data_IF_825967358089
#
_entry.id   IF_825967358089
#
_cell.length_a   1.000
_cell.length_b   1.000
_cell.length_c   1.000
_cell.angle_alpha   90.00
_cell.angle_beta   90.00
_cell.angle_gamma   90.00
#
_symmetry.space_group_name_H-M   'P 1'
#
loop_
_entity.id
_entity.type
_entity.pdbx_description
1 polymer ?
#
# COMPACT_ATOMS: atom_id res chain seq x y z
N UNK A 1 -11.24 19.66 -11.91
CA UNK A 1 -11.76 20.76 -10.40
C UNK A 1 -10.85 20.27 -9.69
N UNK A 2 -9.87 21.44 -9.06
CA UNK A 2 -9.04 21.37 -7.93
C UNK A 2 -9.83 21.50 -6.47
N UNK A 3 -9.84 20.36 -5.93
CA UNK A 3 -10.61 20.44 -4.34
C UNK A 3 -9.59 21.86 -3.66
N UNK A 4 -10.39 22.24 -2.98
CA UNK A 4 -9.86 23.47 -1.88
C UNK A 4 -9.06 22.52 -1.21
N UNK A 5 -7.91 23.68 -0.73
CA UNK A 5 -6.37 23.05 0.42
C UNK A 5 -6.97 22.15 1.80
N UNK A 6 -7.92 23.15 2.38
CA UNK A 6 -8.76 22.43 3.57
C UNK A 6 -9.20 20.92 3.51
N UNK A 7 -10.24 21.01 2.53
CA UNK A 7 -11.07 19.53 2.45
C UNK A 7 -10.27 18.74 1.50
N UNK A 8 -8.64 19.14 1.00
CA UNK A 8 -7.84 18.22 0.59
C UNK A 8 -7.29 17.49 1.43
N UNK A 9 -6.72 18.03 2.26
CA UNK A 9 -6.03 17.45 3.75
C UNK A 9 -6.94 16.59 4.12
N UNK A 10 -8.76 17.05 4.52
CA UNK A 10 -9.40 16.41 5.35
C UNK A 10 -9.65 14.83 4.74
N UNK A 11 -9.61 14.92 3.43
CA UNK A 11 -9.64 13.58 2.82
C UNK A 11 -8.61 13.00 2.93
N UNK A 12 -7.45 13.13 2.54
CA UNK A 12 -6.17 12.49 3.03
C UNK A 12 -6.16 11.93 3.96
N UNK A 13 -6.45 12.85 5.35
CA UNK A 13 -6.83 12.25 6.87
C UNK A 13 -7.37 11.14 7.17
N UNK A 14 -8.88 11.39 6.44
CA UNK A 14 -9.97 10.27 6.57
C UNK A 14 -9.70 9.01 6.13
N UNK A 15 -8.95 8.80 4.70
CA UNK A 15 -8.34 8.24 3.95
C UNK A 15 -6.93 7.54 4.84
N UNK A 16 -6.33 8.16 5.05
CA UNK A 16 -5.37 7.80 6.28
C UNK A 16 -5.61 7.32 7.53
N UNK A 17 -6.35 7.40 7.84
CA UNK A 17 -7.09 6.74 9.22
C UNK A 17 -8.05 5.76 9.32
N UNK A 18 -8.68 5.43 8.00
CA UNK A 18 -8.95 3.69 7.59
C UNK A 18 -8.44 3.04 7.08
N UNK A 19 -6.99 3.61 6.06
CA UNK A 19 -6.04 2.74 5.75
C UNK A 19 -5.25 2.27 7.59
N UNK A 20 -4.59 2.95 8.00
CA UNK A 20 -3.85 2.86 9.06
C UNK A 20 -4.18 1.82 9.90
N UNK A 21 -6.13 1.97 10.08
CA UNK A 21 -6.93 0.97 11.04
C UNK A 21 -7.01 -0.20 10.58
N UNK A 22 -7.05 -0.56 9.02
CA UNK A 22 -7.21 -1.81 8.24
C UNK A 22 -6.06 -2.64 8.34
N UNK A 23 -4.52 -2.04 8.42
CA UNK A 23 -3.78 -2.46 8.28
C UNK A 23 -3.05 -3.08 9.95
N UNK A 24 -3.55 -2.29 10.45
CA UNK A 24 -3.75 -2.43 12.39
C UNK A 24 -4.12 -3.69 12.14
N UNK A 25 -5.47 -3.79 11.69
CA UNK A 25 -6.72 -5.09 11.91
C UNK A 25 -5.72 -6.79 11.00
N UNK A 26 -5.30 -6.27 9.54
CA UNK A 26 -4.55 -7.05 9.24
C UNK A 26 -3.49 -7.43 10.20
N UNK A 27 -2.80 -6.69 10.72
CA UNK A 27 -1.63 -6.87 11.67
C UNK A 27 -2.21 -7.68 12.71
N UNK A 28 -3.02 -7.77 13.48
CA UNK A 28 -3.95 -8.40 14.68
C UNK A 28 -4.10 -10.35 13.69
N UNK A 29 -4.37 -10.53 12.63
CA UNK A 29 -4.64 -11.94 12.16
C UNK A 29 -3.06 -12.52 11.54
N UNK A 30 -2.54 -11.71 11.26
CA UNK A 30 -1.35 -12.15 9.96
C UNK A 30 0.08 -11.50 11.03
N UNK A 31 0.93 -12.65 11.06
CA UNK A 31 2.10 -11.73 12.04
C UNK A 31 3.21 -11.67 10.95
N UNK A 32 4.22 -10.68 11.10
CA UNK A 32 5.45 -10.46 11.02
C UNK A 32 5.92 -10.11 9.32
N UNK A 33 6.56 -10.43 8.51
CA UNK A 33 6.86 -10.32 7.76
C UNK A 33 5.65 -10.98 6.55
N UNK A 34 4.94 -11.63 6.80
CA UNK A 34 3.69 -12.16 5.58
C UNK A 34 2.68 -11.32 5.97
N UNK A 35 2.58 -9.92 6.73
CA UNK A 35 1.77 -8.89 7.13
C UNK A 35 2.14 -7.79 6.42
N UNK A 36 3.14 -7.96 6.70
CA UNK A 36 3.81 -6.92 5.68
C UNK A 36 4.01 -7.07 4.17
N UNK A 37 3.69 -7.84 3.55
CA UNK A 37 3.91 -8.58 2.54
C UNK A 37 2.77 -8.23 1.84
N UNK A 38 1.39 -8.35 2.47
CA UNK A 38 0.14 -8.62 2.20
C UNK A 38 -0.64 -7.40 2.24
N UNK A 39 -0.36 -6.59 3.57
CA UNK A 39 -0.51 -5.11 3.07
C UNK A 39 0.22 -4.30 2.08
N UNK A 40 1.30 -4.14 1.78
CA UNK A 40 2.06 -4.09 0.85
C UNK A 40 1.20 -4.06 -0.49
N UNK A 41 0.56 -5.81 -0.72
CA UNK A 41 0.55 -6.14 -1.77
C UNK A 41 -0.12 -6.01 -2.32
N UNK A 42 -1.70 -5.70 -1.44
CA UNK A 42 -2.87 -5.75 -1.65
C UNK A 42 -3.54 -4.07 -1.59
N UNK A 43 -2.64 -3.12 -1.00
CA UNK A 43 -2.57 -1.95 -0.99
C UNK A 43 -1.71 -1.50 -2.73
N UNK A 44 -1.16 -2.20 -2.95
CA UNK A 44 -0.20 -1.53 -4.65
C UNK A 44 -1.88 -1.94 -5.68
N UNK A 45 -2.25 -2.92 -5.16
CA UNK A 45 -3.36 -3.48 -6.40
C UNK A 45 -4.33 -2.36 -5.93
N UNK A 46 -4.53 -1.60 -4.97
CA UNK A 46 -5.62 -1.06 -4.59
C UNK A 46 -5.57 -0.05 -5.43
N UNK A 47 -3.98 0.55 -5.05
CA UNK A 47 -3.48 2.01 -5.67
C UNK A 47 -3.52 1.89 -7.20
N UNK A 48 -3.21 0.55 -7.69
CA UNK A 48 -2.95 0.36 -9.20
C UNK A 48 -4.88 1.20 -9.65
N UNK A 49 -5.46 0.23 -9.12
CA UNK A 49 -7.18 0.28 -9.79
C UNK A 49 -7.19 2.03 -9.71
N UNK A 50 -6.81 2.42 -8.15
CA UNK A 50 -7.79 4.01 -8.23
C UNK A 50 -6.70 4.54 -8.95
N UNK A 51 -5.34 4.83 -9.12
CA UNK A 51 -5.11 5.02 -10.51
C UNK A 51 -5.35 5.01 -12.10
N UNK A 52 -5.82 4.03 -12.27
CA UNK A 52 -6.21 3.74 -13.98
C UNK A 52 -7.77 4.18 -13.94
N UNK A 53 -8.68 4.17 -12.44
CA UNK A 53 -10.35 4.73 -12.67
C UNK A 53 -10.22 6.60 -12.94
N UNK A 54 -11.23 6.62 -14.16
CA UNK A 54 -11.52 7.68 -14.29
C UNK A 54 -12.10 8.73 -13.01
N UNK A 55 -11.46 8.61 -11.87
CA UNK A 55 -12.23 9.19 -10.37
C UNK A 55 -11.89 10.62 -10.26
N UNK A 56 -12.74 11.01 -9.71
CA UNK A 56 -12.22 12.69 -9.61
C UNK A 56 -10.97 13.24 -7.97
N UNK A 57 -10.36 14.36 -7.99
CA UNK A 57 -9.59 14.35 -7.61
C UNK A 57 -9.72 13.99 -5.79
N UNK A 58 -10.71 14.09 -5.97
CA UNK A 58 -11.30 14.22 -4.17
C UNK A 58 -10.97 12.47 -3.72
N UNK A 59 -11.70 11.85 -4.73
CA UNK A 59 -11.77 10.11 -4.51
C UNK A 59 -10.21 9.80 -4.60
N UNK A 60 -8.99 10.17 -5.59
CA UNK A 60 -7.97 9.72 -5.60
C UNK A 60 -6.80 10.20 -4.32
N UNK A 61 -7.39 11.38 -3.82
CA UNK A 61 -6.79 11.77 -2.24
C UNK A 61 -7.23 11.44 -1.12
N UNK A 62 -8.48 10.95 -1.49
CA UNK A 62 -9.19 9.74 -0.06
C UNK A 62 -8.12 8.30 -0.13
N UNK A 63 -8.49 7.71 -1.63
CA UNK A 63 -8.27 6.14 -1.35
C UNK A 63 -6.74 6.20 -1.62
N UNK A 64 -5.86 6.89 -2.98
CA UNK A 64 -5.00 6.95 -3.53
C UNK A 64 -3.96 7.11 -1.86
N UNK A 65 -3.87 8.79 -2.15
CA UNK A 65 -3.37 9.26 -1.15
C UNK A 65 -3.21 8.83 0.35
N UNK A 66 -4.13 8.87 1.23
CA UNK A 66 -5.39 8.71 2.55
C UNK A 66 -4.76 7.19 2.57
N UNK A 67 -5.88 6.13 1.96
CA UNK A 67 -5.92 5.30 1.95
C UNK A 67 -5.10 3.83 1.87
N UNK A 68 -4.57 4.12 0.39
CA UNK A 68 -3.40 3.29 -0.01
C UNK A 68 -2.23 3.42 1.04
N UNK A 69 -1.83 4.98 0.83
CA UNK A 69 -0.67 5.59 1.67
C UNK A 69 -0.64 4.53 3.10
N UNK A 70 -1.51 5.02 3.89
CA UNK A 70 -1.66 4.30 5.34
C UNK A 70 -1.70 2.86 5.15
N UNK A 71 -2.43 2.58 4.43
CA UNK A 71 -2.52 1.11 4.15
C UNK A 71 -1.25 0.15 3.92
N UNK A 72 -0.07 0.48 3.15
CA UNK A 72 1.10 -0.03 3.02
C UNK A 72 2.21 0.64 4.03
N UNK A 73 3.17 -0.28 4.12
CA UNK A 73 4.02 0.17 5.13
C UNK A 73 5.62 -0.24 4.31
N UNK A 74 6.12 0.79 3.89
CA UNK A 74 7.97 1.03 4.32
C UNK A 74 8.80 0.42 5.18
N UNK A 75 8.31 1.53 6.18
CA UNK A 75 8.80 1.38 8.09
C UNK A 75 8.99 -0.02 8.24
N UNK A 76 7.42 -0.64 8.34
CA UNK A 76 7.73 -2.14 8.55
C UNK A 76 8.81 -2.50 7.65
N UNK A 77 8.42 -2.39 6.70
CA UNK A 77 8.83 -3.32 5.91
C UNK A 77 10.83 -3.39 5.96
N UNK A 78 11.33 -1.83 6.08
CA UNK A 78 12.47 -1.58 6.34
C UNK A 78 13.08 -2.66 7.27
N UNK A 79 12.39 -2.25 8.52
CA UNK A 79 12.62 -3.01 9.91
C UNK A 79 12.75 -4.65 9.74
N UNK A 80 11.77 -5.04 9.70
CA UNK A 80 11.67 -6.33 8.55
C UNK A 80 13.09 -7.02 7.93
N UNK A 81 13.08 -5.77 7.33
CA UNK A 81 14.98 -6.10 6.13
C UNK A 81 15.88 -6.20 7.23
N UNK A 82 16.01 -5.04 7.71
CA UNK A 82 17.08 -5.24 8.91
C UNK A 82 17.04 -6.47 9.74
N UNK A 83 16.39 -6.19 10.51
CA UNK A 83 16.01 -8.14 11.34
C UNK A 83 16.29 -8.91 10.34
N UNK A 84 15.90 -9.23 9.59
CA UNK A 84 16.03 -10.32 8.36
C UNK A 84 18.06 -9.94 8.43
N UNK A 85 18.57 -9.33 7.93
CA UNK A 85 19.86 -9.25 7.80
C UNK A 85 20.69 -10.02 8.87
N UNK A 86 20.30 -9.45 9.92
CA UNK A 86 21.01 -9.65 11.25
C UNK A 86 20.75 -10.79 11.52
N UNK A 87 19.29 -11.75 11.42
CA UNK A 87 18.73 -13.02 12.20
C UNK A 87 19.70 -13.88 11.53
N UNK A 88 19.33 -14.25 9.63
CA UNK A 88 19.45 -15.16 8.55
C UNK A 88 20.26 -14.50 7.67
N UNK A 89 21.23 -13.86 7.40
CA UNK A 89 21.93 -13.16 6.79
C UNK A 89 21.30 -12.37 5.47
N UNK A 90 22.51 -11.38 4.67
CA UNK A 90 22.14 -10.75 3.96
C UNK A 90 21.40 -11.27 2.57
N UNK A 91 21.87 -12.24 2.11
CA UNK A 91 20.92 -12.99 1.45
C UNK A 91 19.62 -13.29 1.65
N UNK A 92 19.31 -13.67 2.60
CA UNK A 92 17.62 -13.95 3.45
C UNK A 92 16.79 -12.47 3.07
N UNK A 93 17.85 -11.68 3.76
CA UNK A 93 17.23 -10.18 3.35
C UNK A 93 17.03 -9.61 2.56
N UNK A 94 17.74 -9.96 1.71
CA UNK A 94 17.82 -9.33 -0.11
C UNK A 94 16.37 -10.25 -0.69
N UNK A 95 16.56 -11.37 -0.49
CA UNK A 95 15.68 -12.40 -1.23
C UNK A 95 13.90 -11.94 -0.74
N UNK A 96 14.04 -11.60 0.33
CA UNK A 96 12.48 -11.34 1.05
C UNK A 96 12.15 -9.80 0.75
N UNK A 97 13.31 -9.19 0.61
CA UNK A 97 12.99 -7.34 0.32
C UNK A 97 12.23 -7.72 -1.32
N UNK A 98 12.91 -8.09 -2.27
CA UNK A 98 13.02 -8.47 -3.42
C UNK A 98 11.11 -9.28 -3.54
N UNK A 99 11.47 -10.32 -3.32
CA UNK A 99 9.86 -10.72 -3.09
C UNK A 99 8.53 -10.06 -2.98
N UNK A 100 8.81 -9.03 -1.89
CA UNK A 100 7.84 -7.93 -1.22
C UNK A 100 7.47 -7.14 -2.20
N UNK A 101 9.05 -6.20 -2.81
CA UNK A 101 8.84 -5.15 -4.10
C UNK A 101 8.48 -6.56 -5.03
N UNK A 102 8.58 -6.87 -5.42
CA UNK A 102 7.97 -7.91 -6.86
C UNK A 102 6.62 -8.16 -6.89
N UNK A 103 6.14 -8.20 -6.09
CA UNK A 103 4.33 -9.03 -5.52
C UNK A 103 3.85 -7.38 -5.44
N UNK A 104 4.26 -6.34 -4.86
CA UNK A 104 3.58 -4.78 -4.81
C UNK A 104 3.77 -4.25 -6.05
N UNK A 105 4.71 -4.36 -7.49
CA UNK A 105 4.78 -4.24 -8.69
C UNK A 105 3.81 -4.86 -9.20
N UNK A 106 3.77 -6.47 -9.44
CA UNK A 106 3.03 -6.67 -10.10
C UNK A 106 1.72 -6.60 -9.50
N UNK A 107 0.84 -7.10 -8.05
CA UNK A 107 -0.43 -5.93 -7.27
C UNK A 107 -0.43 -4.69 -8.50
N UNK A 108 0.08 -3.64 -8.05
CA UNK A 108 -0.38 -2.23 -8.86
C UNK A 108 -0.68 -2.78 -10.41
N UNK A 109 0.29 -3.25 -10.87
CA UNK A 109 -0.05 -3.66 -12.58
C UNK A 109 -1.08 -4.30 -12.83
N UNK A 110 -1.33 -5.21 -11.89
CA UNK A 110 -2.79 -5.99 -12.25
C UNK A 110 -3.54 -5.35 -11.80
N UNK A 111 -4.18 -4.63 -10.67
CA UNK A 111 -5.17 -3.57 -10.40
C UNK A 111 -5.76 -2.47 -11.26
N UNK A 112 -4.00 -2.20 -11.69
CA UNK A 112 -4.49 -1.05 -12.89
C UNK A 112 -4.80 -1.49 -13.98
N UNK A 113 -4.13 -2.51 -14.93
CA UNK A 113 -4.80 -3.33 -16.23
C UNK A 113 -6.54 -3.75 -15.76
N UNK A 114 -6.78 -4.34 -14.77
CA UNK A 114 -7.96 -4.63 -14.27
C UNK A 114 -9.25 -3.35 -14.26
N UNK A 115 -8.61 -2.45 -14.34
CA UNK A 115 -9.51 -1.39 -14.38
C UNK A 115 -9.24 -0.66 -15.62
N UNK A 116 -8.08 -0.46 -16.11
CA UNK A 116 -8.35 0.45 -17.18
C UNK A 116 -8.97 -0.52 -18.66
N UNK A 117 -8.57 -1.66 -18.32
CA UNK A 117 -9.84 -2.28 -19.51
C UNK A 117 -11.43 -2.06 -19.90
N UNK A 118 -11.65 -1.41 -18.78
CA UNK A 118 -12.90 -1.23 -18.25
C UNK A 118 -13.44 -0.12 -18.96
N UNK A 119 -12.72 0.66 -19.32
CA UNK A 119 -13.11 1.91 -20.29
C UNK A 119 -11.93 2.34 -21.08
#
# INVERSE_FOLDING_TARGET
MTVAPLPATALVGVGGALGAVARHAVGLRVEGRRSVLLVNALGSFALGAVSAAPIGSAAALLLGVGFCGAFTTFSSFAVGTVRTASEAGIRAAAGGAASTLAAALAAFLLGSLLVGRLW
#
